data_IF_450112990910
#
_entry.id   IF_450112990910
#
_cell.length_a   1.000
_cell.length_b   1.000
_cell.length_c   1.000
_cell.angle_alpha   90.00
_cell.angle_beta   90.00
_cell.angle_gamma   90.00
#
_symmetry.space_group_name_H-M   'P 1'
#
loop_
_entity.id
_entity.type
_entity.pdbx_description
1 polymer ?
#
# COMPACT_ATOMS: atom_id res chain seq x y z
N UNK A 1 -2.65 14.53 8.76
CA UNK A 1 -2.56 13.40 8.31
C UNK A 1 -1.72 12.95 6.91
N UNK A 2 -1.03 12.06 7.22
CA UNK A 2 0.26 11.56 6.95
C UNK A 2 -0.54 10.66 5.85
N UNK A 3 -0.02 10.61 4.52
CA UNK A 3 0.10 9.94 3.63
C UNK A 3 1.22 8.98 2.94
N UNK A 4 1.01 8.02 2.43
CA UNK A 4 2.18 7.00 1.54
C UNK A 4 2.73 7.90 0.20
N UNK A 5 2.03 8.90 -0.20
CA UNK A 5 2.79 9.72 -0.98
C UNK A 5 3.60 10.44 -0.57
N UNK A 6 3.63 11.15 1.01
CA UNK A 6 4.22 12.08 1.92
C UNK A 6 5.51 10.84 2.05
N UNK A 7 5.09 9.73 2.48
CA UNK A 7 6.27 8.48 2.73
C UNK A 7 7.48 8.55 1.63
N UNK A 8 6.76 8.60 0.60
CA UNK A 8 7.92 8.11 -0.79
C UNK A 8 8.45 9.45 -1.44
N UNK A 9 7.65 10.76 -0.55
CA UNK A 9 8.64 11.97 -1.10
C UNK A 9 9.50 12.41 0.14
N UNK A 10 9.33 11.67 0.70
CA UNK A 10 10.86 11.54 2.19
C UNK A 10 12.14 11.04 1.49
N UNK A 11 11.93 9.81 0.65
CA UNK A 11 13.28 8.93 -0.08
C UNK A 11 12.99 9.85 -1.24
N UNK A 12 12.50 10.93 -1.67
CA UNK A 12 12.62 11.31 -2.96
C UNK A 12 12.30 10.16 -4.19
N UNK A 13 11.33 9.07 -3.62
CA UNK A 13 10.70 7.92 -4.80
C UNK A 13 9.58 8.13 -5.17
N UNK A 14 9.42 7.94 -6.45
CA UNK A 14 7.95 8.74 -7.18
C UNK A 14 6.83 7.91 -6.71
N UNK A 15 5.48 8.04 -6.95
CA UNK A 15 4.29 7.07 -6.38
C UNK A 15 2.61 7.71 -7.41
N UNK A 16 2.64 6.59 -8.11
CA UNK A 16 1.27 7.23 -8.90
C UNK A 16 0.93 5.81 -9.10
N UNK A 17 -0.04 5.97 -9.95
CA UNK A 17 -1.47 4.44 -10.17
C UNK A 17 -0.56 3.97 -11.62
N UNK A 18 0.62 4.47 -12.39
CA UNK A 18 1.84 4.22 -12.78
C UNK A 18 2.97 3.67 -12.78
N UNK A 19 3.24 3.88 -11.46
CA UNK A 19 5.34 4.09 -11.14
C UNK A 19 4.94 4.08 -9.57
N UNK A 20 5.77 2.87 -9.50
CA UNK A 20 6.34 2.74 -7.54
C UNK A 20 7.71 2.49 -7.67
N UNK A 21 8.31 3.81 -6.90
CA UNK A 21 9.83 4.22 -6.70
C UNK A 21 10.67 3.89 -7.82
N UNK A 22 10.09 4.68 -9.00
CA UNK A 22 10.91 4.25 -10.61
C UNK A 22 10.45 2.95 -10.82
N UNK A 23 10.19 2.24 -10.57
CA UNK A 23 9.42 1.20 -11.18
C UNK A 23 8.06 1.64 -12.17
N UNK A 24 8.20 1.39 -13.32
CA UNK A 24 7.35 1.48 -14.07
C UNK A 24 5.97 0.25 -14.29
N UNK A 25 4.56 0.66 -14.33
CA UNK A 25 3.72 -0.61 -14.31
C UNK A 25 2.53 -0.41 -14.34
N UNK A 26 1.52 -1.16 -13.87
CA UNK A 26 0.20 -0.48 -13.26
C UNK A 26 0.30 -1.19 -11.87
N UNK A 27 0.90 -0.91 -11.06
CA UNK A 27 0.89 -1.31 -9.59
C UNK A 27 -0.54 -1.51 -9.19
N UNK A 28 -0.84 -2.59 -8.18
CA UNK A 28 -2.38 -2.68 -7.82
C UNK A 28 -1.96 -2.53 -6.31
N UNK A 29 -2.50 -1.64 -5.60
CA UNK A 29 -2.64 -1.53 -4.62
C UNK A 29 -3.92 -2.06 -3.27
N UNK A 30 -3.36 -2.44 -2.22
CA UNK A 30 -4.49 -2.98 -1.22
C UNK A 30 -4.22 -2.31 -0.10
N UNK A 31 -5.46 -1.75 0.57
CA UNK A 31 -5.34 -1.30 1.93
C UNK A 31 -5.59 -2.58 2.75
N UNK A 32 -5.10 -2.91 4.05
CA UNK A 32 -5.85 -4.05 4.91
C UNK A 32 -6.04 -3.08 6.19
N UNK A 33 -7.87 -3.31 6.41
CA UNK A 33 -8.00 -2.32 7.25
C UNK A 33 -8.62 -3.35 8.78
N UNK A 34 -8.24 -3.71 9.63
CA UNK A 34 -8.61 -4.89 11.25
C UNK A 34 -8.83 -5.90 9.89
N UNK A 35 -8.10 -6.86 9.22
CA UNK A 35 -8.06 -7.63 8.16
C UNK A 35 -8.74 -8.09 7.04
N UNK A 36 -9.44 -6.97 6.82
CA UNK A 36 -10.47 -6.76 5.84
C UNK A 36 -9.44 -6.26 4.34
N UNK A 37 -9.21 -6.84 3.43
CA UNK A 37 -8.55 -6.94 2.61
C UNK A 37 -9.33 -5.72 1.39
N UNK A 38 -8.78 -4.60 1.10
CA UNK A 38 -9.63 -4.18 -0.12
C UNK A 38 -8.81 -3.46 -0.96
N UNK A 39 -9.22 -3.98 -2.23
CA UNK A 39 -8.54 -3.23 -3.69
C UNK A 39 -8.45 -1.39 -3.35
N UNK A 40 -7.32 -0.54 -3.83
CA UNK A 40 -7.48 0.99 -4.12
C UNK A 40 -7.55 1.08 -5.49
N UNK A 41 -8.37 1.80 -5.96
CA UNK A 41 -8.35 2.28 -7.43
C UNK A 41 -7.74 3.66 -7.43
N UNK A 42 -8.01 4.26 -6.41
CA UNK A 42 -7.53 5.81 -6.63
C UNK A 42 -6.12 6.20 -6.22
N UNK A 43 -5.89 7.49 -6.58
CA UNK A 43 -4.51 7.74 -6.67
C UNK A 43 -3.86 7.16 -4.79
N UNK A 44 -2.50 6.50 -5.40
CA UNK A 44 -1.92 5.85 -4.20
C UNK A 44 -1.50 6.83 -3.44
N UNK A 45 -1.26 7.88 -4.06
CA UNK A 45 -0.17 9.05 -2.88
C UNK A 45 -1.30 9.71 -1.94
N UNK A 46 -2.99 9.25 -1.90
CA UNK A 46 -3.51 9.86 -1.17
C UNK A 46 -4.06 9.23 -0.06
N UNK A 47 -3.45 7.63 0.06
CA UNK A 47 -3.65 6.59 0.44
C UNK A 47 -3.34 7.12 2.24
N UNK A 48 -3.99 7.05 3.37
CA UNK A 48 -3.73 7.34 4.85
C UNK A 48 -2.77 6.69 5.29
N UNK A 49 -1.75 6.55 5.90
CA UNK A 49 -0.77 6.14 7.19
C UNK A 49 -1.88 5.95 8.58
N UNK A 50 -2.58 5.24 8.39
CA UNK A 50 -3.27 4.88 9.76
C UNK A 50 -2.58 3.75 10.93
N UNK A 51 -2.91 4.09 11.89
CA UNK A 51 -2.44 2.96 13.27
C UNK A 51 -2.76 1.46 12.75
N UNK A 52 -2.27 -0.06 12.56
CA UNK A 52 -2.50 -0.70 12.37
C UNK A 52 -3.27 -1.29 11.19
N UNK A 53 -2.87 -0.34 10.08
CA UNK A 53 -3.31 -0.42 8.32
C UNK A 53 -2.00 -1.04 7.97
N UNK A 54 -2.22 -1.92 6.87
CA UNK A 54 -0.90 -2.89 6.12
C UNK A 54 -1.48 -2.04 4.61
N UNK A 55 -0.24 -1.70 3.71
CA UNK A 55 -0.58 -1.61 2.45
C UNK A 55 0.67 -2.56 1.64
N UNK A 56 -0.45 -2.96 0.85
CA UNK A 56 0.37 -4.36 -0.27
C UNK A 56 0.33 -3.39 -1.62
N UNK A 57 1.70 -3.31 -1.81
CA UNK A 57 1.81 -2.98 -3.54
C UNK A 57 1.93 -3.86 -4.40
N UNK A 58 1.38 -4.09 -5.40
CA UNK A 58 1.65 -5.38 -5.78
C UNK A 58 2.47 -5.36 -7.57
N UNK A 59 3.46 -4.96 -8.04
CA UNK A 59 3.72 -4.64 -9.02
C UNK A 59 4.32 -6.03 -10.07
N UNK A 60 3.76 -5.87 -11.36
CA UNK A 60 3.40 -6.93 -12.08
C UNK A 60 3.11 -8.22 -12.00
N UNK A 61 2.84 -9.52 -11.70
CA UNK A 61 1.72 -10.50 -11.43
C UNK A 61 1.46 -10.63 -10.09
N UNK A 62 -0.23 -10.20 -9.90
CA UNK A 62 -0.59 -10.66 -8.94
C UNK A 62 -0.60 -11.78 -7.97
N UNK A 63 -0.17 -12.14 -6.96
CA UNK A 63 0.06 -13.43 -6.15
C UNK A 63 -1.80 -13.79 -6.22
N UNK A 64 -2.26 -15.04 -6.05
CA UNK A 64 -3.33 -15.44 -5.99
C UNK A 64 -4.20 -15.37 -4.39
N UNK A 65 -3.33 -14.85 -3.54
CA UNK A 65 -3.25 -14.55 -2.44
C UNK A 65 -3.04 -12.86 -1.82
N UNK A 66 -3.49 -12.03 -1.42
CA UNK A 66 -3.20 -10.76 -1.00
C UNK A 66 -2.25 -11.43 0.42
N UNK A 67 -1.38 -10.69 0.50
CA UNK A 67 -0.47 -11.44 2.21
C UNK A 67 -1.15 -10.25 3.07
N UNK A 68 -1.17 -10.96 4.41
CA UNK A 68 -1.98 -9.88 5.70
C UNK A 68 -1.34 -10.85 6.68
N UNK A 69 -0.85 -9.31 7.53
CA UNK A 69 -0.71 -9.68 9.12
C UNK A 69 -1.92 -9.79 10.32
N UNK A 70 -1.59 -10.60 10.83
CA UNK A 70 -2.20 -10.87 12.02
C UNK A 70 -1.90 -10.06 13.60
N UNK A 71 -2.14 -8.72 13.52
CA UNK A 71 -1.61 -7.90 14.36
C UNK A 71 -2.20 -8.66 16.00
N UNK A 72 -3.36 -9.12 15.91
CA UNK A 72 -4.14 -10.28 16.99
C UNK A 72 -2.87 -10.91 18.30
N UNK A 73 -2.07 -11.53 16.94
CA UNK A 73 -1.11 -12.54 17.41
C UNK A 73 -0.13 -11.66 17.90
N UNK A 74 0.62 -10.41 17.87
CA UNK A 74 1.50 -9.52 17.91
C UNK A 74 1.94 -9.61 19.51
N UNK A 75 0.86 -9.20 20.21
CA UNK A 75 0.86 -9.01 21.48
C UNK A 75 1.42 -7.43 21.81
N UNK A 76 1.30 -6.79 20.57
CA UNK A 76 0.78 -5.21 21.21
C UNK A 76 -0.40 -4.64 20.88
#
# INVERSE_FOLDING_TARGET
>A
VFTLGQFFALWGQTLSASTVAGLPGTPTFYVIDKEKVQRYPADPAAITLDAHREIVIVTGTPPTQVPRWDWNTSGL
#
